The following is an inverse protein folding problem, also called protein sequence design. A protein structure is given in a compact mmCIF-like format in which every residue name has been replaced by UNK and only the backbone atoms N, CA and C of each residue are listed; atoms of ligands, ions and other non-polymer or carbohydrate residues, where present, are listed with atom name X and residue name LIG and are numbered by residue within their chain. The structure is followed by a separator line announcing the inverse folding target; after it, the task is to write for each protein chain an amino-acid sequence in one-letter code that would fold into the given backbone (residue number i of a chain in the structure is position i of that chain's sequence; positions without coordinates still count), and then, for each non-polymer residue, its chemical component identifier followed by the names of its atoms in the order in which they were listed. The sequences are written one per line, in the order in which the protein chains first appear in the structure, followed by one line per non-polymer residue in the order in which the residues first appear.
data_IF_333990482228
#
_entry.id   IF_333990482228
#
_cell.length_a   1.000
_cell.length_b   1.000
_cell.length_c   1.000
_cell.angle_alpha   90.00
_cell.angle_beta   90.00
_cell.angle_gamma   90.00
#
_symmetry.space_group_name_H-M   'P 1'
#
loop_
_entity.id
_entity.type
_entity.pdbx_description
1 polymer ?
#
# COMPACT_ATOMS: atom_id res chain seq x y z
N UNK A 1 42.03 -25.58 32.00
CA UNK A 1 41.87 -26.79 31.12
C UNK A 1 40.12 -26.88 31.22
N UNK A 2 39.69 -26.07 30.66
CA UNK A 2 38.06 -26.76 30.10
C UNK A 2 37.84 -26.39 29.17
N UNK A 3 38.06 -27.45 28.15
CA UNK A 3 37.46 -26.70 26.99
C UNK A 3 35.78 -26.86 26.63
N UNK A 4 35.29 -26.20 25.81
CA UNK A 4 33.94 -25.59 25.74
C UNK A 4 33.94 -25.34 24.02
N UNK A 5 33.93 -26.22 23.32
CA UNK A 5 33.29 -26.53 22.12
C UNK A 5 32.58 -24.94 21.39
N UNK A 6 33.70 -24.59 20.23
CA UNK A 6 33.24 -23.66 18.98
C UNK A 6 32.11 -24.34 18.25
N UNK A 7 30.90 -24.51 18.21
CA UNK A 7 29.80 -24.82 17.64
C UNK A 7 29.28 -23.79 16.36
N UNK A 8 30.56 -23.75 15.97
CA UNK A 8 30.32 -22.49 13.80
C UNK A 8 29.16 -23.16 13.79
N UNK A 9 28.00 -22.68 14.03
CA UNK A 9 26.38 -23.22 13.07
C UNK A 9 26.83 -22.66 11.81
N UNK A 10 27.78 -23.43 10.90
CA UNK A 10 27.26 -23.02 9.16
C UNK A 10 25.75 -22.97 8.73
N UNK A 11 24.95 -22.03 8.52
CA UNK A 11 23.84 -21.66 7.99
C UNK A 11 23.43 -22.40 6.45
N UNK A 12 23.51 -23.42 6.29
CA UNK A 12 23.78 -23.47 4.96
C UNK A 12 22.38 -23.02 4.35
N UNK A 13 22.27 -21.75 4.10
CA UNK A 13 21.61 -21.57 3.00
C UNK A 13 21.49 -22.62 1.42
N UNK A 14 19.78 -23.24 1.60
CA UNK A 14 19.57 -23.97 0.76
C UNK A 14 19.00 -23.17 0.04
N UNK A 15 19.35 -22.50 -1.04
CA UNK A 15 18.90 -21.61 -2.28
C UNK A 15 18.18 -22.61 -2.94
N UNK A 16 16.94 -22.51 -2.72
CA UNK A 16 15.56 -23.20 -3.86
C UNK A 16 15.97 -22.10 -5.16
N UNK A 17 17.01 -22.24 -6.15
CA UNK A 17 16.43 -21.87 -7.24
C UNK A 17 15.28 -22.23 -7.98
N UNK A 18 14.33 -21.13 -8.18
CA UNK A 18 13.37 -21.23 -8.96
C UNK A 18 13.12 -21.09 -10.26
N UNK A 19 14.49 -20.83 -10.81
CA UNK A 19 14.99 -20.39 -12.34
C UNK A 19 14.76 -21.57 -13.06
N UNK A 20 13.97 -22.52 -12.63
CA UNK A 20 14.21 -23.72 -13.77
C UNK A 20 13.09 -23.72 -14.47
N UNK A 21 12.74 -22.97 -16.23
CA UNK A 21 11.62 -23.44 -16.57
C UNK A 21 11.11 -24.34 -17.44
N UNK A 22 9.57 -24.41 -16.98
CA UNK A 22 8.85 -25.75 -17.46
C UNK A 22 9.18 -26.45 -18.56
N UNK A 23 9.87 -25.24 -19.67
CA UNK A 23 10.21 -26.41 -20.95
C UNK A 23 11.12 -27.16 -20.74
N UNK A 24 11.79 -27.35 -19.87
CA UNK A 24 12.92 -28.32 -19.80
C UNK A 24 12.24 -29.54 -19.01
N UNK A 25 11.33 -29.94 -18.57
CA UNK A 25 10.96 -31.28 -17.73
C UNK A 25 9.97 -31.93 -19.11
N UNK A 26 9.52 -31.12 -20.23
CA UNK A 26 8.91 -31.72 -21.46
C UNK A 26 10.14 -32.62 -22.44
N UNK A 27 11.59 -32.21 -21.99
CA UNK A 27 11.65 -33.22 -23.35
C UNK A 27 12.71 -34.60 -22.30
N UNK A 28 12.18 -34.72 -21.53
CA UNK A 28 12.23 -36.26 -20.36
C UNK A 28 11.86 -37.44 -20.42
N UNK A 29 10.60 -37.17 -20.97
CA UNK A 29 9.84 -38.18 -21.75
C UNK A 29 9.48 -38.58 -23.16
N UNK A 30 10.21 -38.02 -23.99
CA UNK A 30 10.35 -38.90 -25.25
C UNK A 30 11.51 -39.57 -25.57
N UNK A 31 11.88 -40.37 -25.18
CA UNK A 31 12.40 -41.58 -25.12
C UNK A 31 12.49 -42.84 -24.64
N UNK A 32 11.83 -43.54 -24.88
CA UNK A 32 11.53 -45.15 -25.20
C UNK A 32 10.43 -45.74 -25.76
N UNK A 33 10.33 -45.98 -27.03
CA UNK A 33 9.97 -46.66 -28.12
C UNK A 33 10.46 -48.20 -28.40
N UNK A 34 10.11 -48.88 -27.79
CA UNK A 34 9.68 -50.46 -28.34
C UNK A 34 8.88 -51.38 -27.60
N UNK A 35 8.12 -51.62 -28.30
CA UNK A 35 6.89 -53.34 -27.83
C UNK A 35 6.76 -53.10 -26.55
N UNK A 36 5.03 -52.89 -26.58
CA UNK A 36 4.09 -54.42 -26.58
C UNK A 36 2.81 -54.01 -25.46
N UNK A 37 1.66 -53.90 -26.58
CA UNK A 37 0.40 -54.23 -25.94
C UNK A 37 -0.18 -53.57 -24.73
N UNK A 38 -1.34 -52.79 -25.38
CA UNK A 38 -2.76 -52.59 -24.64
C UNK A 38 -2.89 -52.35 -23.32
N UNK A 39 -2.96 -50.60 -23.26
CA UNK A 39 -4.01 -49.95 -22.44
C UNK A 39 -4.77 -48.89 -22.85
N UNK A 40 -5.83 -48.60 -23.23
CA UNK A 40 -6.58 -47.81 -23.31
C UNK A 40 -6.38 -46.32 -22.31
N UNK A 41 -5.21 -46.10 -22.35
CA UNK A 41 -5.24 -44.62 -21.31
C UNK A 41 -5.51 -43.65 -22.39
N UNK A 42 -6.91 -43.23 -22.03
CA UNK A 42 -7.83 -42.15 -22.17
C UNK A 42 -7.56 -41.73 -20.57
N UNK A 43 -5.63 -40.63 -21.17
CA UNK A 43 -5.70 -39.75 -19.72
C UNK A 43 -6.68 -38.27 -19.80
N UNK A 44 -8.33 -38.72 -20.17
CA UNK A 44 -9.00 -38.29 -19.52
C UNK A 44 -7.57 -37.02 -18.08
N UNK A 45 -7.51 -36.34 -17.90
CA UNK A 45 -7.02 -35.15 -17.16
C UNK A 45 -8.26 -34.90 -16.20
N UNK A 46 -8.35 -35.86 -15.17
CA UNK A 46 -9.64 -35.78 -14.69
C UNK A 46 -9.52 -34.69 -13.87
N UNK A 47 -9.91 -33.24 -13.95
CA UNK A 47 -9.36 -32.11 -13.56
C UNK A 47 -9.45 -32.33 -12.12
N UNK A 48 -8.69 -32.08 -11.53
CA UNK A 48 -8.39 -32.76 -10.17
C UNK A 48 -9.25 -31.45 -9.33
N UNK A 49 -9.26 -30.50 -10.28
CA UNK A 49 -10.57 -29.45 -9.38
C UNK A 49 -12.28 -29.87 -9.33
N UNK A 50 -12.70 -31.05 -10.60
CA UNK A 50 -13.59 -31.26 -10.27
C UNK A 50 -14.08 -32.58 -9.06
N UNK A 51 -12.69 -32.99 -8.64
CA UNK A 51 -12.64 -34.14 -7.30
C UNK A 51 -12.79 -32.82 -5.80
N UNK A 52 -12.78 -31.90 -6.32
CA UNK A 52 -12.95 -31.03 -5.04
C UNK A 52 -14.16 -30.47 -4.97
N UNK A 53 -14.80 -30.56 -3.53
CA UNK A 53 -16.16 -29.29 -3.36
C UNK A 53 -15.91 -28.15 -3.82
N UNK A 54 -17.53 -27.91 -4.93
CA UNK A 54 -17.51 -26.56 -5.93
C UNK A 54 -17.30 -25.02 -4.48
N UNK A 55 -17.24 -25.49 -3.13
CA UNK A 55 -17.27 -23.93 -2.26
C UNK A 55 -15.83 -23.80 -2.30
N UNK A 56 -15.03 -24.22 -2.11
CA UNK A 56 -13.34 -23.98 -1.90
C UNK A 56 -12.92 -23.79 -3.07
N UNK A 57 -13.53 -24.46 -4.41
CA UNK A 57 -12.74 -23.73 -5.58
C UNK A 57 -13.50 -22.44 -5.76
N UNK A 58 -14.70 -22.26 -5.79
CA UNK A 58 -15.09 -20.73 -6.09
C UNK A 58 -14.52 -19.68 -5.26
N UNK A 59 -14.37 -19.83 -3.88
CA UNK A 59 -13.93 -19.18 -2.44
C UNK A 59 -12.75 -19.12 -3.04
N UNK A 60 -11.49 -19.73 -3.65
CA UNK A 60 -10.30 -19.61 -4.05
C UNK A 60 -10.62 -18.88 -5.49
N UNK A 61 -10.99 -19.15 -6.58
CA UNK A 61 -11.52 -18.36 -7.32
C UNK A 61 -11.64 -16.81 -7.28
N UNK A 62 -12.46 -16.32 -6.19
CA UNK A 62 -12.87 -14.78 -5.43
C UNK A 62 -12.06 -13.92 -5.30
N UNK A 63 -10.72 -15.60 -4.46
CA UNK A 63 -9.95 -14.41 -3.44
C UNK A 63 -8.70 -14.24 -4.57
N UNK A 64 -8.71 -14.76 -5.47
CA UNK A 64 -7.57 -14.73 -6.58
C UNK A 64 -7.87 -13.56 -7.36
N UNK A 65 -9.19 -13.41 -7.89
CA UNK A 65 -9.93 -12.67 -8.31
C UNK A 65 -9.79 -10.79 -7.94
N UNK A 66 -9.36 -11.32 -6.43
CA UNK A 66 -9.35 -9.87 -5.74
C UNK A 66 -7.49 -9.62 -5.05
N UNK A 67 -6.81 -10.81 -5.28
CA UNK A 67 -5.56 -10.11 -5.56
C UNK A 67 -5.02 -9.35 -6.33
N UNK A 68 -5.48 -10.52 -8.01
CA UNK A 68 -5.09 -9.48 -9.14
C UNK A 68 -5.69 -7.93 -9.22
N UNK A 69 -7.06 -7.98 -9.01
CA UNK A 69 -7.32 -6.85 -8.66
C UNK A 69 -6.77 -5.51 -8.23
N UNK A 70 -6.10 -6.16 -7.04
CA UNK A 70 -5.47 -5.71 -5.49
C UNK A 70 -3.99 -5.28 -6.15
N UNK A 71 -3.58 -6.21 -7.24
CA UNK A 71 -2.39 -5.59 -7.63
C UNK A 71 -2.40 -5.13 -8.94
N UNK A 72 -3.63 -4.18 -9.37
CA UNK A 72 -3.89 -3.26 -10.52
C UNK A 72 -3.31 -2.03 -9.73
N UNK A 73 -2.48 -1.45 -10.45
CA UNK A 73 -1.85 -0.09 -9.95
C UNK A 73 -2.58 1.43 -10.23
N UNK A 74 -3.97 0.97 -10.63
CA UNK A 74 -4.73 2.05 -10.41
C UNK A 74 -5.58 1.79 -9.62
N UNK A 75 -6.27 0.56 -9.17
CA UNK A 75 -6.72 -0.03 -8.14
C UNK A 75 -5.91 0.27 -7.02
N UNK A 76 -5.06 -0.13 -6.32
CA UNK A 76 -3.87 0.37 -5.12
C UNK A 76 -3.88 1.58 -4.63
N UNK A 77 -3.51 2.84 -6.22
CA UNK A 77 -3.56 3.86 -5.85
C UNK A 77 -4.56 4.29 -5.41
N UNK A 78 -6.17 4.01 -6.32
CA UNK A 78 -7.16 4.64 -6.16
C UNK A 78 -7.78 4.26 -4.15
N UNK A 79 -7.14 3.26 -3.43
CA UNK A 79 -7.48 2.94 -2.04
C UNK A 79 -6.60 3.51 -1.25
N UNK A 80 -5.40 3.31 -2.01
CA UNK A 80 -4.22 4.21 -0.82
C UNK A 80 -4.79 5.63 -1.16
N UNK A 81 -5.91 6.47 -1.82
CA UNK A 81 -5.86 7.94 -1.60
C UNK A 81 -7.22 7.96 -1.16
N UNK A 82 -7.81 6.95 -0.99
CA UNK A 82 -9.14 7.01 -0.16
C UNK A 82 -8.92 6.66 1.48
N UNK A 83 -7.81 6.02 1.87
CA UNK A 83 -7.01 5.95 2.82
C UNK A 83 -6.80 7.05 3.31
N UNK A 84 -5.66 7.95 2.58
CA UNK A 84 -5.20 8.77 2.81
C UNK A 84 -6.55 9.77 3.07
N UNK A 85 -7.58 10.00 2.36
CA UNK A 85 -9.04 10.83 2.41
C UNK A 85 -9.47 10.48 3.92
N UNK A 86 -9.46 9.20 4.45
CA UNK A 86 -9.92 9.55 5.61
C UNK A 86 -8.95 10.30 6.59
N UNK A 87 -8.03 10.64 6.65
CA UNK A 87 -7.40 11.22 7.36
C UNK A 87 -7.24 12.76 7.59
N UNK A 88 -7.74 13.13 6.28
CA UNK A 88 -7.84 14.72 6.19
C UNK A 88 -8.61 15.73 6.92
N UNK A 89 -9.84 15.43 7.29
CA UNK A 89 -10.66 15.87 8.21
C UNK A 89 -9.97 15.76 9.25
N UNK A 90 -9.32 14.89 10.19
CA UNK A 90 -8.47 14.81 11.18
C UNK A 90 -7.45 15.89 11.30
N UNK A 91 -6.81 15.81 10.04
CA UNK A 91 -5.64 16.85 9.51
C UNK A 91 -5.89 18.09 9.55
N UNK A 92 -7.08 18.74 9.21
CA UNK A 92 -7.81 19.85 9.33
C UNK A 92 -8.35 20.26 10.37
N UNK A 93 -8.61 19.41 11.42
CA UNK A 93 -8.76 19.65 12.83
C UNK A 93 -7.85 19.88 13.65
N UNK A 94 -6.50 19.47 12.96
CA UNK A 94 -5.39 19.51 13.74
C UNK A 94 -4.90 20.68 13.35
N UNK A 95 -4.58 21.17 12.36
CA UNK A 95 -4.32 22.60 11.76
C UNK A 95 -4.86 23.80 12.34
N UNK A 96 -6.42 23.53 12.55
CA UNK A 96 -7.20 24.48 13.03
C UNK A 96 -6.52 24.48 14.55
N UNK A 97 -6.48 23.58 15.14
CA UNK A 97 -5.89 24.28 16.75
C UNK A 97 -4.48 24.64 16.62
N UNK A 98 -3.60 24.19 16.08
CA UNK A 98 -2.03 24.48 15.92
C UNK A 98 -2.14 25.98 15.65
N UNK A 99 -3.10 26.52 14.69
CA UNK A 99 -3.21 27.41 14.89
C UNK A 99 -3.58 28.72 15.16
N UNK A 100 -4.72 28.24 15.49
CA UNK A 100 -5.58 28.88 16.99
C UNK A 100 -4.40 29.01 17.99
N UNK A 101 -3.51 27.99 18.09
CA UNK A 101 -2.60 28.35 19.55
C UNK A 101 -1.39 29.11 19.48
N UNK A 102 -0.84 28.99 18.04
CA UNK A 102 0.37 29.94 17.65
C UNK A 102 0.28 31.07 17.64
N UNK A 103 -1.38 31.27 16.98
CA UNK A 103 -1.94 32.60 16.53
C UNK A 103 -1.21 33.63 15.11
N UNK A 104 -1.06 32.63 14.44
CA UNK A 104 -0.42 33.30 13.06
C UNK A 104 -0.90 32.35 11.90
N UNK A 105 -1.41 32.72 10.86
CA UNK A 105 -1.83 32.44 9.55
C UNK A 105 -0.93 32.12 8.88
N UNK A 106 0.34 32.02 9.00
CA UNK A 106 1.54 31.66 7.67
C UNK A 106 2.75 30.51 8.49
N UNK A 107 3.30 29.70 7.87
CA UNK A 107 4.25 28.72 8.38
C UNK A 107 4.76 28.19 7.31
N UNK A 108 6.23 27.66 7.49
CA UNK A 108 6.63 27.13 6.08
C UNK A 108 5.77 25.79 6.49
N UNK A 109 5.83 24.99 5.40
CA UNK A 109 5.28 23.70 5.30
C UNK A 109 6.36 22.66 5.77
N UNK A 110 6.91 22.77 6.26
CA UNK A 110 8.41 21.98 7.00
C UNK A 110 7.81 21.80 8.26
N UNK A 111 7.64 23.09 9.08
CA UNK A 111 6.84 23.49 10.48
C UNK A 111 6.31 23.19 10.68
N UNK A 112 4.87 23.29 9.79
CA UNK A 112 3.78 22.49 10.23
C UNK A 112 3.92 21.10 9.99
N UNK A 113 4.37 20.28 9.27
CA UNK A 113 4.46 18.57 9.47
C UNK A 113 5.29 18.31 10.32
N UNK A 114 6.44 18.96 11.13
CA UNK A 114 7.05 19.27 12.10
C UNK A 114 6.41 19.40 13.03
N UNK A 115 5.55 20.18 13.25
CA UNK A 115 4.76 20.25 14.26
C UNK A 115 3.41 19.62 14.65
N UNK A 116 3.02 18.91 13.50
CA UNK A 116 1.80 18.16 13.13
C UNK A 116 2.39 16.29 14.23
N UNK A 117 3.28 15.81 13.23
CA UNK A 117 4.18 14.89 13.53
C UNK A 117 4.96 14.51 15.45
N UNK A 118 5.13 15.79 15.84
CA UNK A 118 5.21 16.10 17.30
C UNK A 118 4.17 15.92 17.85
N UNK A 119 2.74 16.91 17.62
CA UNK A 119 1.86 17.46 18.18
C UNK A 119 0.63 15.58 18.35
N UNK A 120 1.22 14.88 17.71
CA UNK A 120 -0.37 13.79 17.79
C UNK A 120 0.64 12.23 17.72
N UNK A 121 -0.22 11.75 18.51
CA UNK A 121 0.36 9.88 18.82
C UNK A 121 0.02 9.66 17.68
N UNK A 122 -1.37 9.46 17.23
CA UNK A 122 -1.96 8.40 15.66
C UNK A 122 -1.44 8.56 14.41
N UNK A 123 -0.44 9.54 14.18
CA UNK A 123 0.46 9.77 13.08
C UNK A 123 1.99 9.83 13.11
N UNK A 124 2.13 8.36 12.59
CA UNK A 124 3.89 8.43 12.90
C UNK A 124 4.83 8.61 11.58
N UNK A 125 3.94 8.62 11.03
CA UNK A 125 4.57 8.78 9.51
C UNK A 125 4.79 10.35 8.96
N UNK A 126 5.87 10.61 8.52
CA UNK A 126 6.19 12.39 7.98
C UNK A 126 5.18 12.11 6.38
N UNK A 127 5.78 11.69 5.97
CA UNK A 127 4.73 11.02 4.45
C UNK A 127 3.91 11.04 4.44
N UNK A 128 3.06 10.76 5.41
CA UNK A 128 1.68 10.09 5.13
C UNK A 128 0.91 11.80 5.50
N UNK A 129 1.59 12.29 6.58
CA UNK A 129 0.81 13.95 7.30
C UNK A 129 1.43 14.24 5.89
N UNK A 130 2.44 14.64 5.05
CA UNK A 130 2.66 15.07 3.44
C UNK A 130 1.99 15.14 2.41
N UNK A 131 1.56 13.59 2.36
CA UNK A 131 -0.09 13.53 1.12
C UNK A 131 -1.13 14.06 1.65
N UNK A 132 -1.88 13.41 3.05
CA UNK A 132 -2.96 14.20 3.42
C UNK A 132 -3.31 15.87 3.62
N UNK A 133 -1.92 16.45 3.94
CA UNK A 133 -1.59 18.11 3.45
C UNK A 133 -2.30 18.40 2.01
N UNK A 134 -1.24 17.97 0.79
CA UNK A 134 -1.66 18.04 -0.99
C UNK A 134 -2.95 17.88 -0.78
N UNK A 135 -3.57 16.65 -0.25
CA UNK A 135 -5.09 16.37 -0.31
C UNK A 135 -5.74 17.22 -0.20
N UNK A 136 -5.91 18.14 1.18
CA UNK A 136 -6.34 19.02 1.47
C UNK A 136 -6.34 20.39 0.53
N UNK A 137 -5.40 20.55 0.31
CA UNK A 137 -4.85 21.78 -0.82
C UNK A 137 -5.67 21.59 -2.03
N UNK A 138 -5.85 20.25 -2.56
CA UNK A 138 -6.68 19.88 -3.58
C UNK A 138 -8.33 20.05 -3.46
N UNK A 139 -8.57 19.78 -2.42
CA UNK A 139 -9.81 19.26 -2.06
C UNK A 139 -10.57 20.58 -1.00
N UNK A 140 -9.71 21.49 -0.86
CA UNK A 140 -10.13 23.10 0.29
C UNK A 140 -8.87 24.24 -0.14
N UNK A 141 -8.38 24.15 -1.60
CA UNK A 141 -7.45 25.26 -2.43
C UNK A 141 -8.14 26.67 -1.61
N UNK A 142 -9.33 26.68 -1.44
CA UNK A 142 -9.60 28.42 -0.64
C UNK A 142 -9.19 28.53 0.91
N UNK A 143 -8.79 27.46 1.32
CA UNK A 143 -8.93 27.21 2.88
C UNK A 143 -7.03 27.40 3.16
N UNK A 144 -6.23 26.79 2.24
CA UNK A 144 -4.66 26.99 2.54
C UNK A 144 -4.45 27.61 1.15
N UNK A 145 -3.39 28.10 0.57
CA UNK A 145 -2.49 28.41 -0.29
C UNK A 145 -1.17 28.33 -0.37
N UNK A 146 -0.62 27.66 -1.38
CA UNK A 146 0.83 27.35 -1.03
C UNK A 146 1.68 28.68 -1.81
N UNK A 147 2.89 28.75 -1.48
CA UNK A 147 3.38 29.82 -1.98
C UNK A 147 5.31 29.59 -1.96
N UNK A 148 6.27 29.26 -3.28
CA UNK A 148 7.36 29.20 -2.82
C UNK A 148 8.11 30.54 -3.00
N UNK A 149 8.98 30.50 -1.75
CA UNK A 149 10.10 31.65 -1.03
C UNK A 149 11.26 31.37 -1.78
N UNK A 150 11.79 32.94 -1.80
CA UNK A 150 13.41 32.93 -3.15
C UNK A 150 14.32 32.10 -2.28
N UNK A 151 14.38 31.61 -1.40
CA UNK A 151 15.31 30.83 -0.15
C UNK A 151 15.15 29.07 -1.06
N UNK A 152 14.31 28.91 -1.95
CA UNK A 152 13.60 27.75 -2.05
C UNK A 152 12.48 26.87 -1.01
N UNK A 153 12.50 27.31 0.16
CA UNK A 153 11.37 27.33 1.43
C UNK A 153 9.92 27.11 0.48
N UNK A 154 9.01 26.12 1.01
CA UNK A 154 7.17 26.21 0.86
C UNK A 154 7.03 26.57 2.12
N UNK A 155 6.09 27.91 1.66
CA UNK A 155 5.38 28.60 2.82
C UNK A 155 3.72 28.25 2.36
N UNK A 156 2.75 28.30 3.33
CA UNK A 156 1.52 27.77 3.68
C UNK A 156 0.81 28.91 4.23
N UNK A 157 0.10 29.75 3.67
CA UNK A 157 -1.14 30.72 4.32
C UNK A 157 -2.52 29.99 3.86
N UNK A 158 -3.66 30.69 5.68
CA UNK A 158 -4.31 30.00 5.61
C UNK A 158 -5.34 31.34 5.47
N UNK A 159 -6.47 30.87 5.53
CA UNK A 159 -7.43 31.97 5.29
C UNK A 159 -8.23 32.14 6.38
N UNK A 160 -8.46 33.03 7.21
CA UNK A 160 -8.93 33.29 8.43
C UNK A 160 -10.09 33.64 8.69
N UNK A 161 -10.73 34.09 7.03
CA UNK A 161 -11.89 34.49 6.98
C UNK A 161 -12.95 33.27 6.72
N UNK A 162 -12.48 32.22 6.06
CA UNK A 162 -13.61 30.96 5.86
C UNK A 162 -13.82 30.50 7.23
N UNK A 163 -15.18 29.65 6.96
CA UNK A 163 -16.22 29.13 7.99
C UNK A 163 -15.55 27.55 7.92
N UNK A 164 -15.21 27.30 8.98
CA UNK A 164 -14.49 25.68 9.29
C UNK A 164 -15.35 24.61 9.07
N UNK A 165 -16.86 24.94 9.26
CA UNK A 165 -17.89 23.80 9.49
C UNK A 165 -17.83 23.49 8.27
N UNK A 166 -17.97 24.73 6.70
CA UNK A 166 -17.90 24.73 5.35
C UNK A 166 -16.80 23.51 4.87
N UNK A 167 -15.68 24.06 5.18
CA UNK A 167 -14.52 23.43 4.89
C UNK A 167 -14.60 21.98 5.18
N UNK A 168 -15.01 22.04 6.61
CA UNK A 168 -15.52 20.32 7.06
C UNK A 168 -16.57 19.56 6.44
N UNK A 169 -17.37 19.90 6.04
CA UNK A 169 -18.76 19.59 5.22
C UNK A 169 -17.80 18.84 3.65
N UNK A 170 -17.53 19.82 3.09
CA UNK A 170 -16.66 19.48 1.78
C UNK A 170 -15.53 18.56 1.97
N UNK A 171 -15.12 18.12 3.45
CA UNK A 171 -14.02 17.42 2.79
C UNK A 171 -14.79 16.01 3.66
N UNK A 172 -16.01 15.88 3.83
CA UNK A 172 -16.57 14.75 4.54
C UNK A 172 -17.26 14.28 2.77
N UNK A 173 -17.79 15.66 1.93
CA UNK A 173 -18.64 15.23 0.71
C UNK A 173 -17.31 14.69 -0.68
N UNK A 174 -16.09 14.76 0.03
CA UNK A 174 -14.69 14.13 -0.80
C UNK A 174 -14.04 13.13 -0.85
N UNK A 175 -14.86 12.56 -0.05
CA UNK A 175 -14.31 10.93 0.80
C UNK A 175 -15.06 9.67 -0.13
#
# INVERSE_FOLDING_TARGET
YDDADDLTYKSVRLSLNFDKSIVDLEDQLSQSVDDKANAESSHASMDVLNLLPKHPVQSLGEKERKIVEEQDPIISQARRREQLMAGVPKLFDMICLLFQAIRRFVITKEELIHKLVAGHLDIVDRREVEEQLNLLLEVAPEYMSEKSCLSGDIVLRLNKYLCHESIRQKLLEAK
#
